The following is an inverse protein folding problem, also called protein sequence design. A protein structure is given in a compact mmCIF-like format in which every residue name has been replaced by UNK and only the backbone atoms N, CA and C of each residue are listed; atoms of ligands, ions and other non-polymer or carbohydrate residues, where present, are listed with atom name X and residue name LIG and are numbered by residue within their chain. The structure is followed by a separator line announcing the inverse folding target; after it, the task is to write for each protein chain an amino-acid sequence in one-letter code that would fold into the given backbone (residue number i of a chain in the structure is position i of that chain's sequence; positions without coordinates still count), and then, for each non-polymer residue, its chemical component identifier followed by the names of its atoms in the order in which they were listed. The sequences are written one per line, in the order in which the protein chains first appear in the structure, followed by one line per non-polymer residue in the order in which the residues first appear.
data_IF_428258151022
#
_entry.id   IF_428258151022
#
_cell.length_a   1.000
_cell.length_b   1.000
_cell.length_c   1.000
_cell.angle_alpha   90.00
_cell.angle_beta   90.00
_cell.angle_gamma   90.00
#
_symmetry.space_group_name_H-M   'P 1'
#
loop_
_entity.id
_entity.type
_entity.pdbx_description
1 polymer ?
#
# COMPACT_ATOMS: atom_id res chain seq x y z
N UNK A 1 -12.70 -10.39 16.02
CA UNK A 1 -11.84 -11.33 15.79
C UNK A 1 -11.56 -11.75 14.53
N UNK A 2 -11.87 -11.43 13.33
CA UNK A 2 -11.89 -11.63 12.10
C UNK A 2 -10.75 -10.42 11.42
N UNK A 3 -11.11 -9.06 11.52
CA UNK A 3 -10.33 -8.52 11.12
C UNK A 3 -8.87 -8.13 11.42
N UNK A 4 -9.11 -8.37 13.21
CA UNK A 4 -7.43 -8.44 13.44
C UNK A 4 -6.79 -9.36 12.95
N UNK A 5 -7.15 -10.61 12.91
CA UNK A 5 -6.02 -11.77 12.23
C UNK A 5 -5.97 -11.27 10.79
N UNK A 6 -6.75 -10.94 9.93
CA UNK A 6 -6.57 -10.88 8.42
C UNK A 6 -5.72 -9.77 8.44
N UNK A 7 -5.64 -8.04 9.53
CA UNK A 7 -4.79 -7.31 9.56
C UNK A 7 -3.05 -7.65 10.20
N UNK A 8 -3.21 -9.02 10.65
CA UNK A 8 -1.82 -9.42 10.98
C UNK A 8 -1.05 -9.90 9.89
N UNK A 9 -2.13 -11.11 9.52
CA UNK A 9 -1.93 -11.79 8.30
C UNK A 9 -1.08 -10.81 6.95
N UNK A 10 -1.78 -9.62 6.88
CA UNK A 10 -1.32 -9.08 5.50
C UNK A 10 0.37 -8.34 5.97
N UNK A 11 0.70 -7.39 7.84
CA UNK A 11 1.44 -7.74 8.22
C UNK A 11 2.76 -8.37 7.78
N UNK A 12 1.86 -9.45 8.07
CA UNK A 12 3.50 -10.65 7.85
C UNK A 12 3.35 -10.92 6.82
N UNK A 13 2.94 -11.21 5.61
CA UNK A 13 2.96 -11.56 4.36
C UNK A 13 4.02 -10.16 3.75
N UNK A 14 3.80 -8.58 4.31
CA UNK A 14 4.48 -7.43 3.56
C UNK A 14 5.69 -7.40 4.34
N UNK A 15 5.99 -8.19 5.74
CA UNK A 15 7.17 -8.30 6.11
C UNK A 15 8.29 -9.14 5.54
N UNK A 16 7.68 -10.46 5.11
CA UNK A 16 8.21 -11.49 4.32
C UNK A 16 8.51 -11.21 2.86
N UNK A 17 7.65 -10.08 2.70
CA UNK A 17 8.27 -9.54 0.95
C UNK A 17 9.05 -8.80 0.85
N UNK A 18 9.26 -7.80 2.13
CA UNK A 18 10.04 -6.79 2.38
C UNK A 18 11.64 -7.69 2.48
N UNK A 19 12.04 -8.50 3.54
CA UNK A 19 12.49 -9.35 3.46
C UNK A 19 13.78 -10.13 2.64
N UNK A 20 12.00 -10.86 1.30
CA UNK A 20 12.94 -11.15 0.08
C UNK A 20 13.35 -10.14 -0.69
N UNK A 21 12.42 -9.40 -0.50
CA UNK A 21 13.02 -8.20 -1.97
C UNK A 21 14.66 -7.81 -1.90
N UNK A 22 14.99 -7.52 -0.38
CA UNK A 22 16.65 -7.24 -0.20
C UNK A 22 17.27 -8.17 -0.32
N UNK A 23 16.95 -9.18 -0.26
CA UNK A 23 17.87 -10.08 -0.68
C UNK A 23 18.11 -10.62 -1.80
N UNK A 24 17.32 -10.30 -2.76
CA UNK A 24 17.19 -10.06 -4.51
C UNK A 24 18.36 -9.85 -5.02
N UNK A 25 19.18 -8.14 -4.60
CA UNK A 25 19.95 -7.67 -5.19
C UNK A 25 21.35 -8.12 -5.20
N UNK A 26 21.54 -8.94 -3.77
CA UNK A 26 22.63 -9.27 -3.53
C UNK A 26 23.27 -10.69 -4.45
N UNK A 27 22.15 -11.23 -4.93
CA UNK A 27 21.99 -12.48 -5.58
C UNK A 27 21.99 -12.46 -7.33
N UNK A 28 22.86 -11.32 -7.82
CA UNK A 28 22.80 -10.84 -9.69
C UNK A 28 22.52 -12.50 -10.27
N UNK A 29 23.02 -13.37 -9.87
CA UNK A 29 23.61 -14.55 -11.26
C UNK A 29 22.23 -15.52 -11.09
N UNK A 30 20.74 -14.66 -11.00
CA UNK A 30 19.56 -15.59 -11.40
C UNK A 30 18.38 -14.51 -11.75
N UNK A 31 18.64 -14.18 -13.23
CA UNK A 31 17.42 -13.63 -13.96
C UNK A 31 16.33 -14.12 -13.57
N UNK A 32 16.02 -15.03 -13.19
CA UNK A 32 14.35 -15.15 -12.94
C UNK A 32 13.92 -14.91 -11.70
N UNK A 33 14.63 -14.14 -10.31
CA UNK A 33 14.17 -13.48 -9.13
C UNK A 33 13.77 -12.65 -9.39
N UNK A 34 13.99 -11.56 -9.87
CA UNK A 34 13.29 -10.61 -10.22
C UNK A 34 11.92 -11.07 -10.69
N UNK A 35 11.37 -11.46 -11.46
CA UNK A 35 10.00 -12.22 -11.67
C UNK A 35 9.17 -12.84 -10.24
N UNK A 36 10.11 -12.87 -9.51
CA UNK A 36 9.20 -13.57 -7.97
C UNK A 36 8.72 -12.29 -7.01
N UNK A 37 9.86 -11.34 -6.54
CA UNK A 37 9.53 -10.11 -5.99
C UNK A 37 8.34 -9.59 -6.67
N UNK A 38 8.17 -9.30 -8.06
CA UNK A 38 6.86 -8.84 -9.22
C UNK A 38 5.59 -9.18 -8.20
N UNK A 39 5.61 -10.56 -8.60
CA UNK A 39 4.55 -11.47 -7.96
C UNK A 39 3.98 -11.25 -6.95
N UNK A 40 4.99 -11.29 -6.26
CA UNK A 40 4.70 -10.92 -4.56
C UNK A 40 3.76 -9.73 -4.13
N UNK A 41 4.04 -8.85 -4.98
CA UNK A 41 3.55 -7.35 -4.56
C UNK A 41 2.70 -7.42 -5.53
N UNK A 42 2.20 -7.61 -6.79
CA UNK A 42 0.92 -8.17 -7.12
C UNK A 42 0.42 -8.80 -6.34
N UNK A 43 0.55 -9.83 -5.44
CA UNK A 43 -0.35 -10.20 -4.54
C UNK A 43 -0.47 -9.32 -3.34
N UNK A 44 0.09 -8.45 -2.76
CA UNK A 44 0.43 -7.52 -2.16
C UNK A 44 -1.16 -6.53 -2.15
N UNK A 45 -0.78 -6.32 -3.18
CA UNK A 45 -1.57 -4.60 -3.93
C UNK A 45 -3.02 -5.61 -3.71
N UNK A 46 -3.40 -6.96 -4.13
CA UNK A 46 -4.53 -7.87 -4.14
C UNK A 46 -5.40 -7.65 -2.83
N UNK A 47 -4.25 -8.36 -1.68
CA UNK A 47 -4.93 -8.45 -0.43
C UNK A 47 -5.11 -7.32 0.11
N UNK A 48 -4.44 -5.92 -0.16
CA UNK A 48 -4.95 -4.47 0.02
C UNK A 48 -6.32 -4.23 -0.16
N UNK A 49 -6.36 -4.26 -1.55
CA UNK A 49 -7.35 -4.00 -2.19
C UNK A 49 -8.64 -5.02 -1.79
N UNK A 50 -8.92 -6.11 -1.35
CA UNK A 50 -9.60 -6.93 -1.18
C UNK A 50 -10.09 -6.34 0.62
N UNK A 51 -9.35 -5.74 1.23
CA UNK A 51 -9.22 -5.81 2.69
C UNK A 51 -10.47 -4.19 2.54
N UNK A 52 -9.81 -3.48 1.52
CA UNK A 52 -10.41 -1.88 1.53
C UNK A 52 -11.76 -1.96 1.04
N UNK A 53 -12.36 -3.25 -0.05
CA UNK A 53 -13.31 -3.91 0.08
C UNK A 53 -14.58 -4.48 0.57
N UNK A 54 -13.68 -5.36 1.86
CA UNK A 54 -14.25 -5.89 2.64
C UNK A 54 -14.94 -4.67 3.53
N UNK A 55 -14.13 -3.62 4.11
CA UNK A 55 -14.45 -2.71 4.90
C UNK A 55 -15.57 -1.59 3.86
N UNK A 56 -15.61 -1.38 3.08
CA UNK A 56 -16.66 -1.24 1.92
C UNK A 56 -17.98 -1.37 2.37
N UNK A 57 -18.53 -2.99 2.63
CA UNK A 57 -19.53 -3.53 2.31
C UNK A 57 -19.45 -3.61 3.59
N UNK A 58 -18.51 -3.69 4.99
CA UNK A 58 -19.47 -3.76 6.49
C UNK A 58 -19.96 -2.36 6.47
N UNK A 59 -19.29 -0.81 5.92
CA UNK A 59 -19.72 0.05 6.37
C UNK A 59 -20.40 0.83 5.69
N UNK A 60 -20.83 0.36 4.58
CA UNK A 60 -21.36 1.21 3.89
C UNK A 60 -21.06 2.07 3.21
N UNK A 61 -20.35 2.79 3.30
CA UNK A 61 -19.31 3.98 2.43
C UNK A 61 -18.06 3.55 2.11
N UNK A 62 -17.75 4.62 1.26
CA UNK A 62 -16.62 4.45 0.69
C UNK A 62 -15.33 4.10 1.74
N UNK A 63 -14.44 3.74 1.55
CA UNK A 63 -13.16 3.39 2.56
C UNK A 63 -11.87 4.53 2.58
N UNK A 64 -12.25 6.03 2.64
CA UNK A 64 -11.72 7.27 2.86
C UNK A 64 -11.99 7.87 4.41
N UNK A 65 -12.83 8.07 4.86
CA UNK A 65 -13.69 8.46 5.71
C UNK A 65 -12.25 8.49 7.13
N UNK A 66 -11.76 7.61 7.88
CA UNK A 66 -10.71 7.92 8.66
C UNK A 66 -9.64 7.53 8.31
N UNK A 67 -8.79 7.93 8.99
CA UNK A 67 -7.32 8.40 8.44
C UNK A 67 -6.38 6.85 8.99
N UNK A 68 -7.00 5.78 8.89
CA UNK A 68 -7.01 4.61 9.12
C UNK A 68 -6.86 4.25 7.74
N UNK A 69 -8.25 4.44 6.93
CA UNK A 69 -8.43 3.77 5.80
C UNK A 69 -7.71 4.73 4.83
N UNK A 70 -7.18 5.64 4.83
CA UNK A 70 -6.60 6.51 3.83
C UNK A 70 -5.23 6.00 4.21
N UNK A 71 -4.96 5.63 5.04
CA UNK A 71 -3.13 5.31 5.33
C UNK A 71 -3.30 3.92 4.31
N UNK A 72 -4.10 3.08 4.49
CA UNK A 72 -4.38 1.96 3.86
C UNK A 72 -4.78 1.97 2.20
N UNK A 73 -5.26 3.24 1.74
CA UNK A 73 -5.66 3.60 0.25
C UNK A 73 -4.28 4.10 -0.26
N UNK A 74 -3.41 4.64 0.56
CA UNK A 74 -1.96 4.88 0.23
C UNK A 74 -1.61 4.06 -0.18
N UNK A 75 -1.10 2.82 1.04
CA UNK A 75 -0.03 1.62 0.80
C UNK A 75 -0.40 1.00 -0.10
N UNK A 76 -2.25 1.30 -0.82
CA UNK A 76 -2.22 -0.03 -1.66
C UNK A 76 -1.93 1.23 -3.01
N UNK A 77 -2.09 2.61 -2.67
CA UNK A 77 -1.27 3.61 -4.14
C UNK A 77 0.04 3.11 -4.37
N UNK A 78 1.05 2.74 -2.96
CA UNK A 78 1.79 2.66 -3.42
C UNK A 78 2.28 1.74 -4.33
N UNK A 79 1.94 0.43 -3.76
CA UNK A 79 1.95 -0.72 -4.87
C UNK A 79 1.49 -1.19 -6.07
N UNK A 80 0.85 -0.06 -7.07
CA UNK A 80 -0.48 0.12 -7.70
C UNK A 80 0.92 0.94 -8.90
N UNK A 81 1.39 2.10 -8.14
CA UNK A 81 2.22 2.71 -8.58
C UNK A 81 3.62 2.08 -9.24
N UNK A 82 3.73 1.42 -7.85
CA UNK A 82 5.23 0.25 -8.08
C UNK A 82 4.43 -0.95 -9.21
N UNK A 83 3.68 -1.29 -9.14
CA UNK A 83 2.95 -2.21 -10.54
C UNK A 83 2.90 -1.46 -11.94
N UNK A 84 2.74 0.06 -12.31
CA UNK A 84 2.51 0.52 -13.14
C UNK A 84 4.50 0.74 -13.51
N UNK A 85 5.12 1.08 -12.99
CA UNK A 85 6.64 1.64 -12.78
C UNK A 85 6.85 0.32 -13.57
N UNK A 86 6.89 -0.33 -13.40
CA UNK A 86 7.75 -2.18 -13.31
C UNK A 86 7.31 -2.65 -15.09
N UNK A 87 6.26 -2.03 -14.89
CA UNK A 87 5.51 -2.26 -16.03
C UNK A 87 6.28 -1.80 -17.11
N UNK A 88 5.98 -0.40 -16.94
CA UNK A 88 6.60 1.13 -17.97
C UNK A 88 8.44 0.90 -17.65
N UNK A 89 9.18 0.70 -16.99
CA UNK A 89 10.47 0.69 -17.03
C UNK A 89 10.58 -0.83 -16.24
N UNK A 90 11.38 -1.48 -18.04
CA UNK A 90 12.24 -2.35 -17.87
C UNK A 90 13.48 -2.78 -17.20
N UNK A 91 14.00 -2.88 -16.12
CA UNK A 91 15.46 -2.89 -15.56
C UNK A 91 15.92 -1.96 -14.08
N UNK A 92 14.77 -1.86 -13.71
CA UNK A 92 14.44 -1.13 -11.97
C UNK A 92 14.98 -2.16 -10.92
N UNK A 93 15.66 -2.73 -11.00
CA UNK A 93 16.69 -3.79 -9.98
C UNK A 93 16.06 -3.34 -8.55
N UNK A 94 16.43 -1.83 -8.48
CA UNK A 94 16.71 -1.55 -6.87
C UNK A 94 15.52 -1.42 -6.36
N UNK A 95 14.21 -0.69 -7.60
CA UNK A 95 12.93 -0.47 -6.75
C UNK A 95 12.06 -1.14 -6.23
N UNK A 96 11.66 -2.54 -6.18
CA UNK A 96 11.25 -3.89 -4.85
C UNK A 96 11.97 -3.36 -4.00
N UNK A 97 13.34 -3.32 -3.66
CA UNK A 97 13.89 -2.95 -2.33
C UNK A 97 13.62 -1.57 -2.14
N UNK A 98 12.94 -0.65 -2.25
CA UNK A 98 12.76 0.58 -1.95
C UNK A 98 11.36 0.64 -1.94
N UNK A 99 10.69 0.74 -2.41
CA UNK A 99 9.28 0.39 -2.30
C UNK A 99 8.47 -0.31 -1.26
N UNK A 100 9.22 -1.99 -0.69
CA UNK A 100 8.56 -2.75 -0.39
C UNK A 100 8.79 -2.26 1.65
N UNK A 101 9.59 -1.75 1.76
CA UNK A 101 9.30 -0.77 3.13
C UNK A 101 8.53 -0.26 3.37
N UNK A 102 8.42 0.98 1.93
CA UNK A 102 7.37 1.92 2.73
C UNK A 102 6.00 1.90 2.57
N UNK A 103 5.67 0.36 2.06
CA UNK A 103 4.48 0.17 1.78
C UNK A 103 4.22 -0.69 3.16
N UNK A 104 5.07 -1.16 3.66
CA UNK A 104 5.14 -2.12 5.16
C UNK A 104 4.75 -0.73 5.73
N UNK A 105 5.73 0.54 6.03
CA UNK A 105 6.27 1.17 7.20
C UNK A 105 4.38 1.99 7.14
N UNK A 106 3.72 2.17 6.08
CA UNK A 106 2.65 3.36 5.82
C UNK A 106 1.20 2.18 6.58
N UNK A 107 1.45 0.45 6.05
CA UNK A 107 0.81 -0.24 6.70
C UNK A 107 0.97 -0.42 8.05
N UNK A 108 2.05 -0.40 8.74
CA UNK A 108 2.70 -0.65 10.42
C UNK A 108 1.90 0.11 10.85
N UNK A 109 2.36 1.64 10.25
CA UNK A 109 1.54 3.49 10.89
C UNK A 109 0.84 2.93 11.02
N UNK A 110 -0.29 2.50 10.28
CA UNK A 110 -1.62 2.17 10.40
C UNK A 110 -2.58 1.14 10.93
N UNK A 111 -1.74 0.21 11.34
CA UNK A 111 -2.09 -0.61 12.00
C UNK A 111 -1.55 -0.72 13.46
N UNK A 112 -0.48 -0.20 13.90
CA UNK A 112 -0.19 0.09 15.14
C UNK A 112 0.07 1.38 15.93
N UNK A 113 -0.05 2.01 14.88
CA UNK A 113 -0.05 3.70 15.68
C UNK A 113 -1.38 4.08 15.71
N UNK A 114 -2.20 3.63 15.26
CA UNK A 114 -3.62 3.93 15.47
C UNK A 114 -4.56 3.38 17.00
N UNK A 115 -4.69 4.26 17.89
CA UNK A 115 -5.26 3.45 18.50
C UNK A 115 -6.32 2.83 18.57
N UNK A 116 -7.49 2.23 19.04
CA UNK A 116 -8.34 1.08 18.55
C UNK A 116 -9.85 1.21 18.52
N UNK A 117 -9.75 2.61 19.13
CA UNK A 117 -10.88 3.71 18.91
C UNK A 117 -11.37 4.85 18.06
N UNK A 118 -10.03 4.73 17.00
CA UNK A 118 -9.93 5.45 15.70
C UNK A 118 -9.59 4.53 14.43
N UNK A 119 -9.81 3.30 15.12
CA UNK A 119 -9.73 2.25 14.00
C UNK A 119 -11.25 1.43 13.75
N UNK A 120 -12.24 2.22 14.58
CA UNK A 120 -13.69 2.07 14.22
C UNK A 120 -13.98 2.57 13.48
N UNK A 121 -14.81 2.34 12.83
CA UNK A 121 -15.94 2.92 11.44
C UNK A 121 -16.61 3.87 12.39
N UNK A 122 -16.00 5.08 12.64
CA UNK A 122 -16.78 6.30 12.70
C UNK A 122 -17.56 7.02 12.03
N UNK A 123 -19.47 7.18 12.03
CA UNK A 123 -20.05 7.63 10.98
C UNK A 123 -19.40 9.15 10.56
N UNK A 124 -19.87 9.15 9.66
CA UNK A 124 -19.19 10.11 8.32
C UNK A 124 -19.77 11.17 8.82
N UNK A 125 -18.53 12.42 8.66
CA UNK A 125 -18.72 13.66 9.07
C UNK A 125 -19.80 14.38 8.38
N UNK A 126 -20.67 15.00 8.52
CA UNK A 126 -21.39 15.90 7.12
C UNK A 126 -20.72 16.51 5.91
N UNK A 127 -19.82 16.43 5.64
CA UNK A 127 -18.77 17.03 4.63
C UNK A 127 -18.74 16.01 4.24
N UNK A 128 -18.23 14.63 4.26
CA UNK A 128 -17.95 13.78 3.40
C UNK A 128 -19.06 13.43 2.31
N UNK A 129 -20.36 13.61 2.56
CA UNK A 129 -21.26 12.71 1.72
C UNK A 129 -21.54 13.68 0.25
N UNK A 130 -20.64 14.43 0.14
CA UNK A 130 -20.49 15.30 -1.20
C UNK A 130 -19.32 14.02 -1.88
N UNK A 131 -20.37 13.54 -3.41
CA UNK A 131 -19.13 12.84 -3.85
C UNK A 131 -18.34 13.96 -4.78
N UNK A 132 -18.16 15.16 -4.85
CA UNK A 132 -16.94 16.10 -4.88
C UNK A 132 -15.74 16.19 -3.67
N UNK A 133 -16.10 16.40 -2.95
CA UNK A 133 -14.93 16.20 -1.92
C UNK A 133 -14.65 14.66 -1.38
N UNK A 134 -15.25 13.58 -1.72
CA UNK A 134 -14.49 12.36 -2.11
C UNK A 134 -13.47 12.23 -3.14
N UNK A 135 -14.03 12.39 -4.64
CA UNK A 135 -13.05 13.27 -5.72
C UNK A 135 -11.85 13.67 -5.28
N UNK A 136 -11.91 14.58 -4.72
CA UNK A 136 -10.78 15.94 -4.56
C UNK A 136 -9.73 14.61 -3.55
N UNK A 137 -10.36 14.16 -2.82
CA UNK A 137 -9.55 13.71 -1.37
C UNK A 137 -8.79 12.44 -2.06
N UNK A 138 -9.36 11.71 -2.92
CA UNK A 138 -8.75 10.49 -3.38
C UNK A 138 -7.87 10.86 -4.41
N UNK A 139 -7.87 11.98 -5.14
CA UNK A 139 -6.69 12.42 -6.12
C UNK A 139 -5.58 12.91 -5.18
N UNK A 140 -5.99 13.46 -4.32
CA UNK A 140 -4.73 14.34 -2.98
C UNK A 140 -4.11 12.76 -3.21
N UNK A 141 -4.77 12.11 -2.51
CA UNK A 141 -3.77 10.68 -2.02
C UNK A 141 -3.04 9.85 -2.73
N UNK A 142 -3.68 10.42 -3.97
CA UNK A 142 -3.10 9.15 -5.05
C UNK A 142 -1.47 10.73 -6.04
N UNK A 143 -1.86 11.44 -5.82
CA UNK A 143 -0.88 12.71 -5.93
C UNK A 143 0.26 12.67 -5.13
N UNK A 144 0.23 12.29 -3.27
CA UNK A 144 0.98 12.34 -2.69
C UNK A 144 1.59 10.85 -2.65
N UNK A 145 0.96 9.19 -3.33
CA UNK A 145 1.60 8.29 -3.07
C UNK A 145 2.35 8.34 -4.73
N UNK A 146 1.81 9.43 -5.41
CA UNK A 146 3.02 9.60 -6.84
C UNK A 146 3.95 10.25 -6.82
N UNK A 147 4.14 11.21 -6.02
CA UNK A 147 5.17 12.37 -5.34
C UNK A 147 5.77 11.36 -4.63
N UNK A 148 5.63 11.21 -3.66
CA UNK A 148 6.61 10.13 -2.65
C UNK A 148 7.14 8.98 -3.50
N UNK A 149 6.82 8.04 -4.15
CA UNK A 149 7.29 7.10 -5.18
C UNK A 149 8.37 7.66 -6.37
N UNK A 150 8.02 8.78 -6.98
CA UNK A 150 9.20 9.79 -7.99
C UNK A 150 10.28 10.07 -7.36
N UNK A 151 10.05 10.65 -5.83
CA UNK A 151 11.10 11.52 -5.18
C UNK A 151 12.23 10.35 -4.68
N UNK A 152 11.68 9.83 -4.16
CA UNK A 152 12.47 7.93 -4.12
C UNK A 152 13.01 7.60 -5.37
N UNK A 153 12.72 7.25 -6.07
CA UNK A 153 13.06 6.68 -7.26
C UNK A 153 13.97 7.85 -8.20
N UNK A 154 14.14 8.92 -7.89
CA UNK A 154 14.90 9.95 -7.64
C UNK A 154 16.35 9.95 -7.40
N UNK A 155 16.01 9.53 -5.88
CA UNK A 155 16.80 9.27 -5.40
C UNK A 155 18.07 8.03 -5.37
N UNK A 156 17.35 6.83 -6.00
CA UNK A 156 18.61 5.77 -6.52
C UNK A 156 19.07 6.44 -7.67
N UNK A 157 18.42 6.96 -8.42
CA UNK A 157 19.49 7.61 -9.97
C UNK A 157 20.30 8.10 -9.62
N UNK A 158 20.98 9.14 -8.62
CA UNK A 158 21.81 10.10 -8.34
C UNK A 158 23.09 9.24 -7.16
#
# INVERSE_FOLDING_TARGET
MNQTFLSNGIFIYLFLLMLWSWVEPFFPNVTKKQTSSFFGICVANIFLALLLILRWIESGHFPLSNLYESLIFLAWGFTAIHIMCTVTFQNLLFLNAITTPITLLTYTFASFSLPPTMQKATALVPALQSNWLMMHVTIMILSYAALLCGSLIAFVFY
#
